data_IF_306165081630
#
_entry.id   IF_306165081630
#
_cell.length_a   1.000
_cell.length_b   1.000
_cell.length_c   1.000
_cell.angle_alpha   90.00
_cell.angle_beta   90.00
_cell.angle_gamma   90.00
#
_symmetry.space_group_name_H-M   'P 1'
#
loop_
_entity.id
_entity.type
_entity.pdbx_description
1 polymer ?
#
# COMPACT_ATOMS: atom_id res chain seq x y z
N UNK A 1 4.07 -13.08 16.76
CA UNK A 1 3.60 -11.89 17.71
C UNK A 1 2.32 -13.24 18.37
N UNK A 2 2.35 -12.17 19.46
CA UNK A 2 1.36 -12.57 20.45
C UNK A 2 0.28 -11.25 20.46
N UNK A 3 -0.60 -11.77 19.85
CA UNK A 3 -1.86 -10.42 18.88
C UNK A 3 -2.44 -10.10 19.94
N UNK A 4 -3.28 -11.31 20.23
CA UNK A 4 -4.36 -11.08 21.96
C UNK A 4 -3.42 -10.45 23.11
N UNK A 5 -2.29 -10.63 23.21
CA UNK A 5 -1.49 -9.75 24.36
C UNK A 5 -1.18 -8.08 23.85
N UNK A 6 -1.62 -8.31 22.48
CA UNK A 6 -1.45 -6.59 22.64
C UNK A 6 -2.81 -6.44 22.27
N UNK A 7 -3.84 -6.92 22.24
CA UNK A 7 -5.43 -6.45 21.99
C UNK A 7 -6.05 -6.77 23.14
N UNK A 8 -5.13 -7.14 24.16
CA UNK A 8 -5.68 -7.10 25.85
C UNK A 8 -5.07 -6.11 26.49
N UNK A 9 -4.21 -5.28 25.98
CA UNK A 9 -3.03 -4.22 26.62
C UNK A 9 -3.52 -2.65 25.69
N UNK A 10 -4.76 -3.15 25.08
CA UNK A 10 -5.69 -1.76 24.21
C UNK A 10 -5.35 -1.72 22.83
N UNK A 11 -4.56 -2.64 21.67
CA UNK A 11 -4.43 -2.46 20.30
C UNK A 11 -5.80 -2.60 20.00
N UNK A 12 -5.82 -1.71 19.16
CA UNK A 12 -7.35 -1.33 18.32
C UNK A 12 -7.06 -1.84 16.40
N UNK A 13 -5.22 -2.01 16.58
CA UNK A 13 -4.75 -2.72 15.15
C UNK A 13 -3.16 -3.44 14.96
N UNK A 14 -3.19 -4.24 14.35
CA UNK A 14 -2.37 -4.87 14.43
C UNK A 14 -1.43 -4.47 12.44
N UNK A 15 -0.41 -4.02 12.82
CA UNK A 15 0.58 -3.66 11.28
C UNK A 15 1.10 -4.67 11.05
N UNK A 16 1.68 -4.84 9.30
CA UNK A 16 2.83 -5.42 9.08
C UNK A 16 3.96 -4.57 9.00
N UNK A 17 4.11 -3.55 9.20
CA UNK A 17 5.38 -2.39 8.90
C UNK A 17 4.85 -2.21 7.66
N UNK A 18 6.61 -2.42 6.89
CA UNK A 18 6.76 -2.02 5.95
C UNK A 18 7.06 -3.21 4.83
N UNK A 19 6.88 -4.43 5.21
CA UNK A 19 6.93 -5.26 4.67
C UNK A 19 5.66 -5.82 4.48
N UNK A 20 5.66 -6.51 2.98
CA UNK A 20 4.45 -7.41 2.34
C UNK A 20 4.79 -8.74 3.20
N UNK A 21 3.84 -9.46 3.30
CA UNK A 21 3.78 -11.06 4.10
C UNK A 21 3.13 -11.52 2.45
N UNK A 22 4.27 -12.23 2.29
CA UNK A 22 4.45 -12.83 0.92
C UNK A 22 3.46 -14.28 1.08
N UNK A 23 3.55 -15.23 1.53
CA UNK A 23 2.92 -16.11 2.21
C UNK A 23 1.71 -15.72 2.52
N UNK A 24 0.91 -15.98 1.13
CA UNK A 24 -1.03 -16.54 1.88
C UNK A 24 -1.58 -17.16 2.59
N UNK A 25 -0.97 -18.27 3.20
CA UNK A 25 -0.95 -18.97 4.16
C UNK A 25 -0.93 -18.02 5.74
N UNK A 26 0.26 -17.31 5.45
CA UNK A 26 0.80 -16.89 6.88
C UNK A 26 -0.58 -15.58 6.79
N UNK A 27 -0.53 -14.60 6.07
CA UNK A 27 -1.87 -13.52 5.71
C UNK A 27 -3.03 -14.30 6.12
N UNK A 28 -3.52 -15.34 5.68
CA UNK A 28 -5.05 -15.78 6.02
C UNK A 28 -5.10 -16.04 7.69
N UNK A 29 -3.76 -16.76 8.05
CA UNK A 29 -3.78 -16.92 9.55
C UNK A 29 -4.24 -15.43 10.61
N UNK A 30 -2.81 -14.61 9.47
CA UNK A 30 -3.00 -13.51 10.37
C UNK A 30 -4.60 -12.78 10.40
N UNK A 31 -5.40 -12.51 9.05
CA UNK A 31 -6.83 -11.64 9.02
C UNK A 31 -7.88 -12.63 10.21
N UNK A 32 -7.88 -14.07 9.88
CA UNK A 32 -8.61 -14.54 10.43
C UNK A 32 -8.25 -14.56 11.99
N UNK A 33 -6.81 -14.68 12.78
CA UNK A 33 -6.89 -14.30 14.20
C UNK A 33 -7.39 -13.04 14.68
N UNK A 34 -7.17 -12.01 13.86
CA UNK A 34 -7.17 -10.43 14.14
C UNK A 34 -8.77 -10.43 13.85
N UNK A 35 -9.54 -10.55 13.23
CA UNK A 35 -10.50 -10.93 12.87
C UNK A 35 -11.41 -11.43 14.33
N UNK A 36 -11.46 -12.35 14.56
CA UNK A 36 -11.44 -13.06 15.87
C UNK A 36 -11.15 -12.14 17.32
N UNK A 37 -10.38 -11.00 17.19
CA UNK A 37 -9.94 -10.40 18.14
C UNK A 37 -10.87 -8.69 18.06
N UNK A 38 -11.26 -8.62 16.71
CA UNK A 38 -12.09 -7.30 16.46
C UNK A 38 -10.69 -6.26 15.82
N UNK A 39 -10.05 -6.71 15.93
CA UNK A 39 -8.83 -6.03 15.13
C UNK A 39 -8.66 -5.98 13.63
N UNK A 40 -8.16 -4.67 13.48
CA UNK A 40 -8.12 -4.05 11.79
C UNK A 40 -6.67 -4.44 11.61
N UNK A 41 -6.07 -5.20 10.57
CA UNK A 41 -5.37 -5.56 10.01
C UNK A 41 -4.38 -4.37 8.97
N UNK A 42 -3.60 -3.67 9.73
CA UNK A 42 -2.97 -2.55 8.49
C UNK A 42 -1.90 -3.22 7.66
N UNK A 43 -2.01 -3.54 6.65
CA UNK A 43 -0.97 -4.45 5.48
C UNK A 43 0.00 -2.78 4.23
N UNK A 44 0.98 -3.60 4.05
CA UNK A 44 1.58 -2.99 2.99
C UNK A 44 1.58 -3.84 1.91
N UNK A 45 0.88 -2.76 0.86
CA UNK A 45 0.63 -3.45 -0.41
C UNK A 45 1.59 -3.41 -1.52
N UNK A 46 2.98 -4.19 -1.70
CA UNK A 46 3.68 -4.24 -2.48
C UNK A 46 4.14 -5.53 -2.94
N UNK A 47 3.65 -5.96 -3.76
CA UNK A 47 4.55 -7.64 -3.95
C UNK A 47 6.04 -7.50 -3.93
N UNK A 48 6.61 -8.00 -3.22
CA UNK A 48 7.98 -8.25 -3.10
C UNK A 48 8.86 -8.76 -3.77
N UNK A 49 7.73 -10.07 -4.88
CA UNK A 49 8.65 -10.79 -5.20
C UNK A 49 8.94 -9.95 -6.75
N UNK A 50 7.94 -9.07 -7.42
CA UNK A 50 7.58 -8.20 -8.26
C UNK A 50 8.54 -6.69 -8.49
N UNK A 51 8.09 -6.25 -7.01
CA UNK A 51 8.92 -5.11 -6.66
C UNK A 51 10.51 -5.30 -6.62
N UNK A 52 11.27 -5.87 -5.72
CA UNK A 52 12.35 -6.52 -5.58
C UNK A 52 13.26 -5.62 -4.92
N UNK A 53 14.01 -4.84 -5.49
CA UNK A 53 14.67 -3.74 -5.01
C UNK A 53 14.72 -2.68 -5.87
N UNK A 54 13.39 -2.23 -6.50
CA UNK A 54 13.22 -1.20 -7.44
C UNK A 54 13.62 0.28 -6.59
N UNK A 55 13.68 1.17 -7.28
CA UNK A 55 13.80 2.52 -6.80
C UNK A 55 12.83 3.42 -7.56
N UNK A 56 12.23 2.92 -8.27
CA UNK A 56 11.44 3.77 -9.19
C UNK A 56 10.39 2.38 -10.18
N UNK A 57 9.14 3.57 -9.98
CA UNK A 57 8.03 2.71 -11.12
C UNK A 57 8.55 2.80 -12.56
N UNK A 58 8.00 1.76 -13.46
CA UNK A 58 8.69 0.91 -14.81
C UNK A 58 8.00 2.16 -15.56
N UNK A 59 8.50 2.99 -16.43
CA UNK A 59 8.46 3.91 -17.48
C UNK A 59 9.54 4.55 -18.15
N UNK A 60 9.26 5.68 -18.77
CA UNK A 60 10.11 6.19 -19.58
C UNK A 60 10.79 6.72 -18.62
N UNK A 61 10.60 7.52 -17.62
CA UNK A 61 11.50 8.61 -16.56
C UNK A 61 12.73 7.15 -16.24
N UNK A 62 12.28 5.92 -15.67
CA UNK A 62 13.50 5.02 -15.31
C UNK A 62 14.30 4.51 -15.99
N UNK A 63 13.64 3.92 -17.40
CA UNK A 63 14.30 3.73 -18.04
C UNK A 63 15.50 4.36 -18.95
N UNK A 64 14.82 5.88 -19.01
CA UNK A 64 16.03 6.92 -19.42
C UNK A 64 17.14 7.55 -18.37
N UNK A 65 17.06 6.93 -17.04
CA UNK A 65 18.10 7.27 -16.42
C UNK A 65 18.56 6.15 -16.06
N UNK A 66 18.16 4.89 -16.55
CA UNK A 66 19.15 3.22 -15.99
C UNK A 66 18.13 3.06 -14.36
N UNK A 67 17.49 3.59 -14.10
CA UNK A 67 16.81 2.84 -12.76
C UNK A 67 16.68 1.90 -12.31
N UNK A 68 16.96 0.96 -11.36
CA UNK A 68 15.78 -0.23 -11.17
C UNK A 68 14.85 0.02 -10.85
N UNK A 69 13.73 -0.58 -11.42
CA UNK A 69 12.50 -0.31 -11.55
C UNK A 69 11.69 -1.25 -11.62
N UNK A 70 10.36 -1.32 -11.14
CA UNK A 70 9.53 -2.38 -11.18
C UNK A 70 8.05 -1.82 -11.72
N UNK A 71 7.03 -3.02 -12.25
CA UNK A 71 5.91 -2.59 -12.91
C UNK A 71 4.81 -1.91 -11.91
N UNK A 72 4.44 -1.20 -11.63
CA UNK A 72 3.18 -0.69 -10.76
C UNK A 72 2.07 -1.97 -10.43
N UNK A 73 1.70 -2.95 -11.26
CA UNK A 73 0.79 -3.99 -10.81
C UNK A 73 1.54 -4.82 -9.56
N UNK A 74 2.88 -4.69 -9.21
CA UNK A 74 3.10 -5.23 -7.68
C UNK A 74 2.18 -5.04 -6.70
N UNK A 75 1.43 -3.15 -6.76
CA UNK A 75 0.85 -2.78 -5.83
C UNK A 75 -0.68 -3.69 -6.38
N UNK A 76 -1.08 -3.66 -7.09
CA UNK A 76 -2.45 -3.90 -7.55
C UNK A 76 -2.72 -5.72 -6.95
N UNK A 77 -1.44 -6.51 -7.31
CA UNK A 77 -1.45 -7.67 -6.76
C UNK A 77 -1.56 -8.10 -5.67
N UNK A 78 -0.64 -7.49 -4.77
CA UNK A 78 -1.15 -7.42 -3.19
C UNK A 78 -2.18 -7.06 -3.00
N UNK A 79 -2.70 -6.11 -3.35
CA UNK A 79 -4.47 -5.26 -2.86
C UNK A 79 -5.40 -6.56 -3.05
N UNK A 80 -5.45 -6.45 -4.37
CA UNK A 80 -5.92 -8.02 -4.65
C UNK A 80 -6.33 -9.17 -4.14
N UNK A 81 -5.41 -9.54 -3.97
CA UNK A 81 -5.07 -11.09 -3.02
C UNK A 81 -5.28 -10.63 -1.15
N UNK A 82 -4.74 -9.65 -1.26
CA UNK A 82 -5.13 -9.23 0.44
C UNK A 82 -6.46 -9.40 0.85
N UNK A 83 -7.18 -8.48 -0.43
CA UNK A 83 -8.94 -8.34 -0.32
C UNK A 83 -9.91 -9.81 -0.75
N UNK A 84 -9.11 -10.83 -1.32
CA UNK A 84 -9.72 -12.24 -1.04
C UNK A 84 -9.24 -12.54 0.00
N UNK A 85 -8.26 -12.63 0.39
CA UNK A 85 -7.99 -13.16 2.34
C UNK A 85 -8.85 -12.36 3.03
N UNK A 86 -8.84 -10.88 2.85
CA UNK A 86 -9.73 -10.35 4.02
C UNK A 86 -11.33 -10.74 3.64
N UNK A 87 -11.83 -11.34 2.49
CA UNK A 87 -13.40 -11.49 2.32
C UNK A 87 -13.63 -13.08 3.13
N UNK A 88 -12.53 -14.02 2.80
CA UNK A 88 -12.52 -15.04 3.08
C UNK A 88 -12.36 -15.44 4.51
N UNK A 89 -12.02 -14.47 5.52
CA UNK A 89 -11.94 -13.85 7.31
C UNK A 89 -12.88 -13.26 7.41
N UNK A 90 -13.70 -13.01 6.70
CA UNK A 90 -14.32 -11.75 7.28
C UNK A 90 -13.64 -10.81 8.27
N UNK A 91 -12.49 -10.45 7.99
CA UNK A 91 -11.52 -9.27 8.37
C UNK A 91 -11.64 -7.85 8.07
N UNK A 92 -11.55 -7.21 8.97
CA UNK A 92 -11.50 -5.68 8.65
C UNK A 92 -9.70 -5.50 8.20
N UNK A 93 -9.61 -4.99 7.28
CA UNK A 93 -8.15 -4.78 6.43
C UNK A 93 -8.07 -2.66 5.88
N UNK A 94 -7.12 -2.15 6.57
CA UNK A 94 -6.29 -1.47 6.17
C UNK A 94 -5.11 -1.03 5.02
N UNK A 95 -5.08 -0.65 3.85
CA UNK A 95 -4.05 -0.37 2.94
C UNK A 95 -3.46 0.49 3.29
N UNK A 96 -2.16 0.45 3.81
CA UNK A 96 -1.35 1.72 4.41
C UNK A 96 -1.24 2.72 3.37
N UNK A 97 -1.01 2.41 2.31
CA UNK A 97 -0.37 3.22 1.41
C UNK A 97 -1.07 2.64 -0.47
N UNK A 98 -2.00 3.35 -0.69
CA UNK A 98 -1.83 3.21 -2.61
C UNK A 98 -2.04 3.92 -3.16
N UNK A 99 -1.51 3.66 -4.39
CA UNK A 99 -0.62 5.07 -4.96
C UNK A 99 -0.81 4.84 -6.62
N UNK A 100 -1.75 3.55 -7.00
CA UNK A 100 -1.69 3.29 -8.29
C UNK A 100 -3.26 3.38 -8.85
N UNK A 101 -3.56 3.30 -9.69
CA UNK A 101 -5.09 3.38 -10.09
C UNK A 101 -5.60 2.47 -9.91
N UNK A 102 -5.10 1.21 -10.49
CA UNK A 102 -5.71 -0.13 -10.41
C UNK A 102 -5.90 -0.93 -8.99
N UNK A 103 -5.18 -0.24 -8.01
CA UNK A 103 -5.26 -0.09 -6.57
C UNK A 103 -6.61 0.53 -6.24
N UNK A 104 -6.70 1.69 -6.49
CA UNK A 104 -8.27 2.63 -6.64
C UNK A 104 -9.16 1.68 -6.80
N UNK A 105 -9.09 1.00 -7.53
CA UNK A 105 -10.24 0.64 -8.49
C UNK A 105 -10.46 -0.93 -8.24
N UNK A 106 -9.69 -1.35 -7.26
CA UNK A 106 -10.01 -2.70 -6.31
C UNK A 106 -10.18 -1.98 -5.14
N UNK A 107 -9.97 -1.17 -4.50
CA UNK A 107 -10.80 -0.48 -3.21
C UNK A 107 -11.93 0.01 -3.24
N UNK A 108 -12.14 0.10 -4.48
CA UNK A 108 -13.87 0.72 -4.81
C UNK A 108 -14.55 -0.42 -5.16
N UNK A 109 -14.01 -1.12 -5.58
CA UNK A 109 -14.88 -2.65 -5.82
C UNK A 109 -15.09 -3.02 -4.40
N UNK A 110 -13.93 -3.48 -3.65
CA UNK A 110 -13.90 -4.05 -2.46
C UNK A 110 -15.20 -3.47 -1.30
N UNK A 111 -15.23 -1.58 -1.82
CA UNK A 111 -16.15 -1.11 -0.65
C UNK A 111 -17.30 -0.99 -1.43
N UNK A 112 -17.75 -1.28 -2.54
CA UNK A 112 -18.92 -1.95 -3.31
C UNK A 112 -19.85 -3.11 -2.97
N UNK A 113 -19.23 -3.52 -2.61
CA UNK A 113 -19.25 -5.14 -2.37
C UNK A 113 -19.81 -4.98 -0.63
N UNK A 114 -19.37 -4.04 0.10
CA UNK A 114 -19.36 -3.75 1.75
C UNK A 114 -18.34 -4.88 2.61
N UNK A 115 -17.24 -5.02 1.65
CA UNK A 115 -16.03 -5.52 2.93
C UNK A 115 -15.37 -4.61 3.63
N UNK A 116 -14.97 -4.94 4.83
CA UNK A 116 -14.26 -4.01 5.79
C UNK A 116 -12.66 -3.83 5.23
N UNK A 117 -12.84 -2.68 4.41
CA UNK A 117 -11.50 -2.10 3.54
C UNK A 117 -11.25 -0.99 3.39
N UNK A 118 -9.99 -0.47 4.14
CA UNK A 118 -9.94 1.32 3.82
C UNK A 118 -8.85 1.25 3.64
N UNK A 119 -8.34 2.62 3.11
CA UNK A 119 -6.98 2.97 2.57
C UNK A 119 -6.83 3.88 2.98
N UNK A 120 -4.97 4.43 2.59
CA UNK A 120 -4.64 5.98 3.29
C UNK A 120 -3.62 6.02 1.82
N UNK A 121 -3.48 7.62 1.95
CA UNK A 121 -2.21 7.58 1.13
C UNK A 121 -1.57 8.89 1.81
N UNK A 122 -0.55 9.49 1.39
CA UNK A 122 0.72 10.37 2.02
C UNK A 122 0.25 11.46 0.48
N UNK A 123 0.59 12.78 1.00
CA UNK A 123 0.49 13.61 0.40
C UNK A 123 1.62 13.83 -0.97
N UNK A 124 3.10 13.01 -0.11
CA UNK A 124 3.56 12.74 -1.63
C UNK A 124 3.55 12.64 -3.27
N UNK A 125 2.34 11.49 -2.31
CA UNK A 125 1.94 10.92 -3.97
C UNK A 125 0.70 11.85 -4.90
N UNK A 126 0.20 12.89 -3.75
CA UNK A 126 -0.54 13.83 -4.92
C UNK A 126 0.16 14.90 -5.00
N UNK A 127 1.14 15.43 -4.92
CA UNK A 127 2.08 16.37 -5.43
C UNK A 127 3.51 16.09 -6.20
N UNK A 128 3.48 14.72 -6.41
CA UNK A 128 5.01 14.38 -7.34
C UNK A 128 4.59 13.03 -8.10
N UNK A 129 5.21 12.61 -9.04
CA UNK A 129 5.55 11.92 -9.98
C UNK A 129 6.79 11.24 -9.99
N UNK A 130 6.82 10.24 -10.55
CA UNK A 130 7.39 9.77 -11.45
C UNK A 130 9.07 10.60 -12.06
N UNK A 131 8.27 11.56 -12.03
CA UNK A 131 9.69 12.37 -13.15
C UNK A 131 10.19 13.24 -12.11
N UNK A 132 9.98 13.63 -10.53
CA UNK A 132 10.47 14.26 -9.61
C UNK A 132 11.79 13.08 -9.07
N UNK A 133 12.34 12.21 -9.87
CA UNK A 133 13.46 11.74 -9.93
C UNK A 133 14.52 11.55 -10.90
N UNK A 134 14.61 12.97 -11.30
CA UNK A 134 14.84 13.46 -12.24
C UNK A 134 16.10 14.17 -11.89
N UNK A 135 17.40 13.77 -12.16
CA UNK A 135 18.23 14.71 -11.75
C UNK A 135 18.55 13.70 -10.57
N UNK A 136 18.85 12.25 -10.61
CA UNK A 136 19.17 11.14 -9.48
C UNK A 136 18.65 11.96 -7.76
N UNK A 137 18.17 12.77 -8.04
CA UNK A 137 17.10 13.45 -6.28
C UNK A 137 16.74 11.83 -5.52
N UNK A 138 17.82 12.14 -4.69
CA UNK A 138 17.54 10.88 -3.45
C UNK A 138 16.16 11.25 -2.59
N UNK A 139 16.15 12.04 -2.20
CA UNK A 139 14.96 12.58 -1.24
C UNK A 139 13.63 12.07 -2.02
N UNK A 140 13.16 11.54 -3.48
CA UNK A 140 12.55 11.41 -4.04
C UNK A 140 12.10 9.96 -4.50
N UNK A 141 13.39 9.45 -3.71
CA UNK A 141 13.13 7.98 -3.68
C UNK A 141 12.09 7.46 -2.17
N UNK A 142 10.76 7.36 -2.74
CA UNK A 142 10.25 6.89 -1.76
C UNK A 142 9.51 5.10 -1.75
N UNK A 143 8.89 4.81 -0.95
CA UNK A 143 8.91 3.12 -0.97
C UNK A 143 7.33 3.29 -0.70
N UNK A 144 6.47 3.06 -1.73
CA UNK A 144 6.56 2.55 -2.67
C UNK A 144 7.21 3.44 -3.90
N UNK A 145 7.82 3.37 -4.76
CA UNK A 145 7.87 4.42 -5.49
C UNK A 145 7.13 5.50 -6.13
N UNK A 146 7.22 6.55 -6.85
CA UNK A 146 6.41 7.62 -6.94
C UNK A 146 6.02 7.21 -8.18
N UNK A 147 4.44 7.19 -8.70
CA UNK A 147 3.92 6.70 -9.84
C UNK A 147 3.93 7.88 -10.81
N UNK A 148 3.42 7.49 -12.07
CA UNK A 148 2.76 8.38 -13.42
C UNK A 148 2.31 9.13 -12.99
N UNK A 149 2.18 10.15 -13.78
CA UNK A 149 1.37 11.28 -13.88
C UNK A 149 -0.29 11.08 -13.35
N UNK A 150 -0.74 9.93 -14.63
CA UNK A 150 -2.08 9.22 -14.58
C UNK A 150 -2.31 8.57 -13.17
N UNK A 151 -1.66 7.86 -12.23
CA UNK A 151 -1.65 7.48 -10.90
C UNK A 151 -1.06 8.57 -9.66
N UNK A 152 -0.98 9.55 -10.37
CA UNK A 152 -0.94 10.61 -9.53
C UNK A 152 -2.26 11.60 -9.57
N UNK A 153 -2.94 11.59 -10.84
CA UNK A 153 -4.11 11.72 -11.13
C UNK A 153 -5.55 11.18 -9.77
N UNK A 154 -5.28 9.94 -10.77
CA UNK A 154 -5.97 8.50 -9.82
C UNK A 154 -6.02 8.81 -8.31
N UNK A 155 -5.01 9.45 -7.69
CA UNK A 155 -4.86 9.65 -6.21
C UNK A 155 -5.59 10.70 -6.00
N UNK A 156 -5.85 11.66 -6.56
CA UNK A 156 -6.70 12.87 -6.11
C UNK A 156 -7.59 12.67 -6.79
N UNK A 157 -8.13 12.38 -7.55
CA UNK A 157 -9.60 11.80 -7.59
C UNK A 157 -10.06 10.62 -6.61
N UNK A 158 -9.15 9.62 -6.34
CA UNK A 158 -9.11 9.09 -4.86
C UNK A 158 -9.54 9.08 -3.57
N UNK A 159 -9.00 10.62 -3.49
CA UNK A 159 -9.22 11.48 -2.32
C UNK A 159 -10.49 12.45 -2.31
N UNK A 160 -10.59 12.99 -3.59
CA UNK A 160 -12.38 13.68 -3.83
C UNK A 160 -13.84 12.74 -3.79
N UNK A 161 -13.41 11.13 -4.31
CA UNK A 161 -14.27 10.51 -4.25
C UNK A 161 -14.49 9.73 -3.49
N UNK A 162 -13.82 9.54 -1.75
CA UNK A 162 -13.94 9.33 -0.50
C UNK A 162 -13.21 7.57 -0.83
N UNK A 163 -12.91 6.84 -1.92
CA UNK A 163 -12.25 6.08 -1.43
C UNK A 163 -10.92 6.05 -1.01
N UNK A 164 -10.22 6.82 -0.73
CA UNK A 164 -9.15 7.33 0.31
C UNK A 164 -10.05 7.95 1.84
N UNK A 165 -9.89 7.02 2.77
CA UNK A 165 -10.17 7.07 4.18
C UNK A 165 -9.10 7.83 4.77
N UNK A 166 -7.95 7.71 4.67
CA UNK A 166 -6.66 8.53 5.47
C UNK A 166 -5.65 9.40 5.01
N UNK A 167 -5.56 10.09 5.29
CA UNK A 167 -4.26 11.03 4.53
C UNK A 167 -3.13 11.37 5.65
N UNK A 168 -2.21 10.10 5.29
CA UNK A 168 -0.85 10.27 6.64
C UNK A 168 0.48 10.89 6.30
N UNK A 169 0.82 10.99 7.12
CA UNK A 169 2.53 12.30 6.92
C UNK A 169 3.38 11.09 6.64
N UNK A 170 3.07 9.90 6.91
CA UNK A 170 4.05 8.72 6.12
C UNK A 170 5.65 8.81 6.70
N UNK A 171 5.73 10.42 7.99
CA UNK A 171 6.85 10.71 8.67
C UNK A 171 7.89 9.25 8.77
N UNK A 172 9.35 9.69 7.90
CA UNK A 172 9.77 8.58 8.33
C UNK A 172 10.91 9.24 7.82
N UNK A 173 11.71 9.53 8.74
CA UNK A 173 13.13 10.45 8.24
C UNK A 173 14.62 9.63 7.58
N UNK A 174 14.96 9.73 6.81
CA UNK A 174 15.80 9.15 6.12
C UNK A 174 17.28 10.05 6.40
N UNK A 175 18.23 9.32 6.22
CA UNK A 175 19.86 10.10 5.64
C UNK A 175 19.96 10.45 4.51
N UNK A 176 20.66 11.37 3.70
CA UNK A 176 20.65 11.42 2.07
C UNK A 176 21.28 10.19 1.56
N UNK A 177 21.39 9.02 2.07
CA UNK A 177 22.22 8.13 1.38
C UNK A 177 21.03 7.34 0.50
#
# INVERSE_FOLDING_TARGET
AEIGMMQAAGAKAVGTGRQWIGDSGVMLRVLSYAAGLGLTVIAHAEDAGVAGKAVATSGETATRLGLPHAPACAEAMAIARDIMLARQADAAIHFRLVTTQAGFDLIRAAKAEGLKVTCGISPAYLFLADNAVTDFRTFARLSPPLRSEDDRKASIAAVADGTVDVITSSHDPRGPE
#
